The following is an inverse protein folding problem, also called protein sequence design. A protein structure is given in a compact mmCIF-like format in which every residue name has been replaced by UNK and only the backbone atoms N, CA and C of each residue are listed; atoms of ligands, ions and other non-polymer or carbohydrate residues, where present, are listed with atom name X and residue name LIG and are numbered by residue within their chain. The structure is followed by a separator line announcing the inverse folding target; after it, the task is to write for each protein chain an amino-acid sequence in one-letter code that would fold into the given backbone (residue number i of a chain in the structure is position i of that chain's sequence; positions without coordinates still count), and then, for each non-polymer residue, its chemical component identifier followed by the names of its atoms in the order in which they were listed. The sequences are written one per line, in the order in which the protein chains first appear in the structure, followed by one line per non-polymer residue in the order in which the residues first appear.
data_IF_857041357458
#
_entry.id   IF_857041357458
#
_cell.length_a   1.000
_cell.length_b   1.000
_cell.length_c   1.000
_cell.angle_alpha   90.00
_cell.angle_beta   90.00
_cell.angle_gamma   90.00
#
_symmetry.space_group_name_H-M   'P 1'
#
loop_
_entity.id
_entity.type
_entity.pdbx_description
1 polymer ?
#
# COMPACT_ATOMS: atom_id res chain seq x y z
N UNK A 1 10.19 3.51 -9.50
CA UNK A 1 8.46 2.85 -9.54
C UNK A 1 8.22 1.22 -9.60
N UNK A 2 7.72 0.87 -8.01
CA UNK A 2 7.33 0.25 -7.78
C UNK A 2 6.42 -1.21 -8.90
N UNK A 3 5.74 -0.74 -9.62
CA UNK A 3 4.60 -1.00 -10.26
C UNK A 3 5.07 -0.66 -12.11
N UNK A 4 4.84 -1.82 -12.49
CA UNK A 4 5.30 -1.65 -13.86
C UNK A 4 4.11 -1.18 -14.69
N UNK A 5 3.13 -0.93 -14.51
CA UNK A 5 2.07 0.29 -14.81
C UNK A 5 2.16 1.90 -14.35
N UNK A 6 2.64 2.76 -14.79
CA UNK A 6 2.74 3.90 -15.00
C UNK A 6 1.74 4.66 -14.69
N UNK A 7 0.50 4.22 -14.66
CA UNK A 7 -0.84 5.08 -14.56
C UNK A 7 -1.23 4.70 -12.95
N UNK A 8 -1.05 2.98 -12.88
CA UNK A 8 -1.18 2.74 -11.82
C UNK A 8 -0.36 2.77 -10.29
N UNK A 9 0.86 2.96 -10.81
CA UNK A 9 1.99 3.46 -9.87
C UNK A 9 1.73 5.13 -9.17
N UNK A 10 1.84 6.11 -10.55
CA UNK A 10 1.50 7.69 -9.96
C UNK A 10 -0.24 7.33 -9.00
N UNK A 11 -1.04 6.47 -9.32
CA UNK A 11 -2.50 6.72 -8.58
C UNK A 11 -2.11 6.10 -7.10
N UNK A 12 -1.60 5.17 -6.79
CA UNK A 12 -0.98 4.38 -5.72
C UNK A 12 -0.02 5.40 -5.02
N UNK A 13 0.70 5.53 -5.70
CA UNK A 13 1.99 6.55 -4.86
C UNK A 13 1.05 8.00 -4.39
N UNK A 14 -0.06 8.86 -5.02
CA UNK A 14 -0.82 9.40 -4.51
C UNK A 14 -1.58 9.69 -3.93
N UNK A 15 -2.40 8.59 -3.46
CA UNK A 15 -3.65 7.83 -2.96
C UNK A 15 -2.75 7.81 -1.44
N UNK A 16 -1.00 6.92 -1.52
CA UNK A 16 -0.36 7.21 0.04
C UNK A 16 -0.30 8.12 0.08
N UNK A 17 0.42 9.25 -0.19
CA UNK A 17 0.38 10.80 0.32
C UNK A 17 -0.52 11.31 0.45
N UNK A 18 -1.91 10.97 0.23
CA UNK A 18 -3.10 11.20 0.41
C UNK A 18 -3.47 10.46 2.34
N UNK A 19 -3.29 9.12 1.83
CA UNK A 19 -3.20 8.23 3.40
C UNK A 19 -2.02 8.94 4.67
N UNK A 20 -1.40 9.70 4.39
CA UNK A 20 -0.08 10.31 5.09
C UNK A 20 -0.30 11.56 5.36
N UNK A 21 -0.99 12.38 4.60
CA UNK A 21 -1.84 13.68 5.13
C UNK A 21 -3.05 13.46 5.65
N UNK A 22 -3.65 12.62 5.34
CA UNK A 22 -4.93 12.13 6.55
C UNK A 22 -5.02 11.84 7.56
N UNK A 23 -3.48 10.86 7.96
CA UNK A 23 -2.79 10.55 9.49
C UNK A 23 -3.13 11.99 10.49
N UNK A 24 -1.75 12.74 9.51
CA UNK A 24 -1.66 14.36 10.39
C UNK A 24 -2.87 14.88 10.47
N UNK A 25 -3.41 15.16 9.28
CA UNK A 25 -4.84 15.87 9.71
C UNK A 25 -5.94 15.35 10.82
N UNK A 26 -5.80 13.68 10.32
CA UNK A 26 -6.69 13.24 11.70
C UNK A 26 -6.22 13.32 12.55
N UNK A 27 -4.53 13.28 13.34
CA UNK A 27 -4.43 13.11 14.80
C UNK A 27 -4.59 15.03 14.90
N UNK A 28 -4.47 15.27 14.32
CA UNK A 28 -4.20 17.08 14.53
C UNK A 28 -5.80 17.38 14.62
N UNK A 29 -6.84 17.64 14.44
CA UNK A 29 -8.13 17.51 14.54
C UNK A 29 -8.52 17.21 15.58
N UNK A 30 -8.37 15.30 16.37
CA UNK A 30 -9.10 15.29 17.13
C UNK A 30 -8.28 15.56 17.92
N UNK A 31 -7.18 15.58 18.17
CA UNK A 31 -6.58 16.18 19.07
C UNK A 31 -6.87 17.98 19.39
N UNK A 32 -7.18 18.41 18.69
CA UNK A 32 -7.88 20.14 19.18
C UNK A 32 -9.40 19.99 19.45
N UNK A 33 -9.97 18.80 18.78
CA UNK A 33 -11.53 19.34 19.46
C UNK A 33 -11.17 18.52 20.98
N UNK A 34 -10.90 17.81 21.52
CA UNK A 34 -10.62 17.33 22.72
C UNK A 34 -10.24 17.66 23.64
N UNK A 35 -8.51 18.83 23.20
CA UNK A 35 -7.59 19.68 23.94
C UNK A 35 -8.30 20.53 25.32
N UNK A 36 -9.52 21.25 24.68
CA UNK A 36 -10.53 21.64 26.01
C UNK A 36 -10.94 21.46 26.98
N UNK A 37 -11.78 19.68 26.54
CA UNK A 37 -12.53 19.07 27.74
C UNK A 37 -10.96 18.18 28.68
N UNK A 38 -9.95 17.77 28.10
CA UNK A 38 -8.92 17.00 28.77
C UNK A 38 -7.62 16.68 28.06
N UNK A 39 -6.73 16.97 28.48
CA UNK A 39 -5.48 16.65 27.90
C UNK A 39 -5.07 15.23 27.53
N UNK A 40 -5.53 14.13 28.27
CA UNK A 40 -5.71 12.59 28.77
C UNK A 40 -6.76 12.09 27.96
N UNK A 41 -8.14 12.76 27.22
CA UNK A 41 -8.97 12.45 26.47
C UNK A 41 -8.11 12.74 25.06
N UNK A 42 -8.17 14.59 25.08
CA UNK A 42 -7.24 14.41 23.84
C UNK A 42 -6.01 14.19 23.13
N UNK A 43 -4.93 12.99 23.68
CA UNK A 43 -4.19 12.00 23.62
C UNK A 43 -4.34 10.95 23.28
N UNK A 44 -5.46 10.10 23.91
CA UNK A 44 -6.45 9.23 23.61
C UNK A 44 -7.05 9.39 21.92
N UNK A 45 -7.67 10.40 21.87
CA UNK A 45 -8.53 10.90 20.55
C UNK A 45 -7.52 10.84 19.14
N UNK A 46 -6.18 10.96 19.60
CA UNK A 46 -5.20 11.00 18.70
C UNK A 46 -5.13 9.70 17.87
N UNK A 47 -5.42 8.35 18.79
CA UNK A 47 -5.30 7.28 18.12
C UNK A 47 -6.57 6.92 17.28
N UNK A 48 -7.65 7.36 17.86
CA UNK A 48 -8.71 7.19 16.85
C UNK A 48 -8.70 8.06 15.56
N UNK A 49 -8.16 9.22 15.95
CA UNK A 49 -8.31 10.42 14.50
C UNK A 49 -7.21 9.67 13.55
N UNK A 50 -6.16 9.54 13.27
CA UNK A 50 -5.24 8.64 12.49
C UNK A 50 -5.82 6.85 11.94
N UNK A 51 -6.75 6.17 12.88
CA UNK A 51 -7.11 5.39 11.95
C UNK A 51 -7.71 4.95 10.54
N UNK A 52 -8.58 6.06 10.18
CA UNK A 52 -8.89 6.22 8.91
C UNK A 52 -7.58 6.00 7.74
N UNK A 53 -6.37 7.11 8.56
CA UNK A 53 -5.48 6.90 7.56
C UNK A 53 -4.57 5.62 7.40
N UNK A 54 -4.23 5.03 8.52
CA UNK A 54 -3.45 4.22 8.84
C UNK A 54 -3.85 2.76 8.24
N UNK A 55 -5.59 2.35 8.03
CA UNK A 55 -6.10 1.76 7.66
C UNK A 55 -6.11 1.95 5.84
N UNK A 56 -6.16 3.07 5.57
CA UNK A 56 -5.53 3.11 4.12
C UNK A 56 -4.50 2.97 3.62
N UNK A 57 -3.10 3.07 4.36
CA UNK A 57 -1.84 2.60 4.13
C UNK A 57 -2.19 1.37 4.25
N UNK A 58 -2.37 0.44 4.92
CA UNK A 58 -2.23 -0.78 5.20
C UNK A 58 -2.76 -1.48 4.12
N UNK A 59 -4.05 -1.09 3.18
CA UNK A 59 -4.80 -1.46 2.06
C UNK A 59 -4.45 -1.23 0.88
N UNK A 60 -3.50 -0.01 0.65
CA UNK A 60 -2.47 0.55 -0.29
C UNK A 60 -1.38 -0.80 -0.65
N UNK A 61 -0.71 -0.79 0.68
CA UNK A 61 0.75 -1.91 0.85
C UNK A 61 0.33 -3.02 0.14
N UNK A 62 -1.32 -3.81 0.89
CA UNK A 62 -1.76 -5.21 0.69
C UNK A 62 -1.79 -5.07 -1.03
N UNK A 63 -2.95 -3.93 -1.48
CA UNK A 63 -2.85 -3.74 -3.21
C UNK A 63 -1.36 -3.95 -3.60
N UNK A 64 -0.23 -3.14 -3.33
CA UNK A 64 1.04 -3.05 -4.14
C UNK A 64 1.65 -4.49 -3.84
N UNK A 65 1.77 -4.91 -3.05
CA UNK A 65 2.39 -6.24 -2.30
C UNK A 65 1.88 -7.20 -3.27
N UNK A 66 0.36 -7.55 -3.62
CA UNK A 66 -0.50 -7.95 -4.34
C UNK A 66 0.10 -8.29 -5.81
N UNK A 67 0.28 -6.96 -6.00
CA UNK A 67 0.36 -6.73 -7.53
C UNK A 67 1.58 -6.69 -8.67
N UNK A 68 2.73 -6.61 -6.98
CA UNK A 68 4.06 -7.69 -7.24
C UNK A 68 3.88 -8.76 -7.28
N UNK A 69 3.80 -9.57 -6.62
CA UNK A 69 3.25 -11.02 -6.75
C UNK A 69 3.11 -11.49 -7.58
N UNK A 70 1.94 -10.87 -8.62
CA UNK A 70 1.35 -11.49 -9.53
C UNK A 70 2.57 -11.08 -10.59
N UNK A 71 3.09 -9.99 -10.64
CA UNK A 71 4.02 -10.06 -11.86
C UNK A 71 5.31 -11.17 -11.93
N UNK A 72 5.45 -11.08 -10.82
CA UNK A 72 6.54 -11.91 -10.41
C UNK A 72 6.45 -13.56 -11.13
N UNK A 73 4.98 -13.78 -9.88
CA UNK A 73 4.65 -15.34 -10.62
C UNK A 73 4.64 -15.38 -12.13
N UNK A 74 4.27 -14.59 -13.02
CA UNK A 74 4.06 -14.32 -14.04
C UNK A 74 5.44 -14.53 -15.20
N UNK A 75 6.31 -13.78 -14.15
CA UNK A 75 7.98 -13.76 -15.28
C UNK A 75 8.28 -15.38 -14.80
N UNK A 76 7.76 -15.92 -13.64
CA UNK A 76 8.53 -17.33 -13.33
C UNK A 76 7.66 -18.09 -13.90
N UNK A 77 6.45 -18.31 -14.48
CA UNK A 77 5.72 -19.18 -15.30
C UNK A 77 6.24 -19.23 -16.70
N UNK A 78 6.49 -17.32 -17.30
CA UNK A 78 7.29 -17.34 -18.52
C UNK A 78 8.51 -18.70 -19.15
N UNK A 79 9.42 -18.24 -17.56
CA UNK A 79 10.73 -18.80 -17.42
C UNK A 79 10.29 -20.48 -17.26
N UNK A 80 9.53 -20.77 -16.77
CA UNK A 80 9.72 -22.24 -16.84
C UNK A 80 9.09 -22.91 -18.09
N UNK A 81 8.09 -21.85 -18.89
CA UNK A 81 7.54 -22.31 -20.55
C UNK A 81 8.76 -22.33 -21.15
N UNK A 82 9.71 -21.44 -21.27
CA UNK A 82 10.96 -21.69 -22.09
C UNK A 82 11.73 -22.24 -21.66
N UNK A 83 12.53 -23.06 -20.10
CA UNK A 83 12.93 -23.84 -20.14
C UNK A 83 12.33 -25.32 -20.63
N UNK A 84 11.18 -25.23 -20.19
CA UNK A 84 10.39 -26.89 -20.92
C UNK A 84 10.96 -26.60 -22.36
N UNK A 85 10.39 -25.53 -23.32
CA UNK A 85 10.72 -25.70 -24.84
C UNK A 85 12.22 -26.26 -25.18
N UNK A 86 12.83 -25.42 -24.23
CA UNK A 86 14.45 -25.50 -24.55
C UNK A 86 14.95 -27.16 -24.65
N UNK A 87 14.26 -27.90 -23.27
CA UNK A 87 14.35 -29.04 -22.79
C UNK A 87 13.58 -30.19 -24.03
N UNK A 88 12.51 -29.99 -24.56
CA UNK A 88 12.14 -30.70 -26.25
C UNK A 88 12.43 -30.71 -26.82
N UNK A 89 13.18 -29.58 -27.22
CA UNK A 89 14.15 -28.86 -28.08
C UNK A 89 15.60 -29.74 -28.33
N UNK A 90 15.76 -30.41 -26.71
CA UNK A 90 17.42 -30.80 -27.04
C UNK A 90 17.26 -32.63 -26.99
N UNK A 91 16.21 -33.21 -26.19
CA UNK A 91 15.98 -34.27 -26.22
C UNK A 91 15.19 -34.80 -27.88
N UNK A 92 15.46 -33.70 -28.30
CA UNK A 92 14.61 -34.41 -30.28
C UNK A 92 16.13 -34.36 -30.84
#
# INVERSE_FOLDING_TARGET
MRLEDRYLGFVVNFLLGVSWASIFIGAFSSFLSFYEDSFLIAFISIFIGVMPGMIAILLLELFITTKEKYSELQKQTRLLEKLLTKKEKTDL
#
